data_IF_286843542668
#
_entry.id   IF_286843542668
#
_cell.length_a   1.000
_cell.length_b   1.000
_cell.length_c   1.000
_cell.angle_alpha   90.00
_cell.angle_beta   90.00
_cell.angle_gamma   90.00
#
_symmetry.space_group_name_H-M   'P 1'
#
loop_
_entity.id
_entity.type
_entity.pdbx_description
1 polymer ?
#
# COMPACT_ATOMS: atom_id res chain seq x y z
N UNK A 1 -11.44 4.60 -0.02
CA UNK A 1 -10.56 5.60 0.81
C UNK A 1 -9.02 5.25 1.11
N UNK A 2 -7.75 5.85 0.79
CA UNK A 2 -6.71 5.52 1.72
C UNK A 2 -6.74 6.26 3.09
N UNK A 3 -6.57 5.66 3.99
CA UNK A 3 -6.80 6.41 4.98
C UNK A 3 -5.63 5.91 6.02
N UNK A 4 -5.04 7.07 6.82
CA UNK A 4 -3.91 7.06 7.54
C UNK A 4 -3.74 6.34 9.07
N UNK A 5 -4.61 5.18 8.98
CA UNK A 5 -4.72 3.74 9.65
C UNK A 5 -3.80 3.16 9.99
N UNK A 6 -3.13 2.18 10.87
CA UNK A 6 -2.27 1.17 11.24
C UNK A 6 -3.62 0.20 10.10
N UNK A 7 -2.82 -0.98 9.58
CA UNK A 7 -3.14 -2.23 9.58
C UNK A 7 -2.80 -3.34 10.29
N UNK A 8 -3.63 -3.22 10.98
CA UNK A 8 -2.92 -4.79 12.27
C UNK A 8 -3.63 -6.62 11.81
N UNK A 9 -2.48 -7.00 11.88
CA UNK A 9 -2.65 -8.21 11.62
C UNK A 9 -1.42 -8.75 10.03
N UNK A 10 -1.89 -6.94 9.66
CA UNK A 10 -0.63 -7.40 8.05
C UNK A 10 0.79 -6.86 8.46
N UNK A 11 1.67 -7.22 9.27
CA UNK A 11 3.01 -7.76 9.37
C UNK A 11 3.04 -9.16 8.71
N UNK A 12 4.65 -8.97 8.48
CA UNK A 12 4.86 -10.34 8.17
C UNK A 12 6.53 -10.54 8.59
N UNK A 13 6.59 -12.02 7.96
CA UNK A 13 8.32 -12.22 8.28
C UNK A 13 8.27 -11.92 10.49
N UNK A 14 7.68 -11.87 10.89
CA UNK A 14 7.68 -11.46 12.30
C UNK A 14 8.18 -10.39 12.93
N UNK A 15 8.36 -9.02 11.99
CA UNK A 15 8.80 -7.82 12.48
C UNK A 15 7.90 -6.66 12.83
N UNK A 16 8.32 -6.52 14.01
CA UNK A 16 7.94 -5.68 15.02
C UNK A 16 7.04 -4.26 13.91
N UNK A 17 6.26 -3.97 14.41
CA UNK A 17 5.60 -2.60 14.09
C UNK A 17 5.83 -1.78 14.95
N UNK A 18 5.58 -0.77 14.60
CA UNK A 18 5.87 0.65 15.64
C UNK A 18 5.15 0.43 16.33
N UNK A 19 5.36 0.74 18.12
CA UNK A 19 4.30 0.77 19.03
C UNK A 19 3.63 1.75 19.14
N UNK A 20 3.41 2.88 18.22
CA UNK A 20 3.18 4.51 17.99
C UNK A 20 2.53 4.46 16.39
N UNK A 21 1.78 4.73 16.05
CA UNK A 21 1.44 5.30 14.57
C UNK A 21 2.19 6.63 14.68
N UNK A 22 2.93 6.77 13.63
CA UNK A 22 3.72 8.20 13.12
C UNK A 22 2.51 9.18 12.55
N UNK A 23 3.00 10.66 13.05
CA UNK A 23 2.02 11.89 13.00
C UNK A 23 1.62 11.43 11.33
N UNK A 24 0.57 12.13 11.04
CA UNK A 24 -0.31 12.14 9.72
C UNK A 24 1.07 13.27 8.54
N UNK A 25 1.26 13.16 7.16
CA UNK A 25 2.07 14.19 6.80
C UNK A 25 1.39 15.46 6.20
N UNK A 26 1.94 16.44 6.79
CA UNK A 26 1.17 17.65 5.94
C UNK A 26 0.57 17.85 4.46
N UNK A 27 1.10 16.92 3.80
CA UNK A 27 0.90 17.03 2.55
C UNK A 27 0.34 15.42 2.12
N UNK A 28 -0.32 14.51 2.99
CA UNK A 28 -1.09 13.70 2.92
C UNK A 28 -2.24 13.42 1.83
N UNK A 29 -2.80 14.22 1.50
CA UNK A 29 -3.92 14.80 0.69
C UNK A 29 -3.23 14.27 -0.91
N UNK A 30 -2.12 14.57 -0.93
CA UNK A 30 -1.32 15.13 -1.93
C UNK A 30 -1.34 13.65 -2.68
N UNK A 31 -0.08 13.27 -1.65
CA UNK A 31 0.30 12.10 -1.39
C UNK A 31 -0.53 11.01 -2.10
N UNK A 32 -1.95 11.10 -1.38
CA UNK A 32 -3.05 10.12 -1.80
C UNK A 32 -3.15 10.11 -3.19
N UNK A 33 -3.23 11.04 -3.59
CA UNK A 33 -3.59 11.37 -5.15
C UNK A 33 -2.78 11.65 -6.21
N UNK A 34 -1.49 11.57 -5.82
CA UNK A 34 -0.26 10.65 -6.54
C UNK A 34 -0.32 9.47 -6.51
N UNK A 35 -0.47 8.80 -5.17
CA UNK A 35 -0.47 6.93 -5.39
C UNK A 35 -1.94 6.69 -6.61
N UNK A 36 -3.18 7.40 -6.07
CA UNK A 36 -3.84 6.74 -7.15
C UNK A 36 -4.24 7.20 -8.74
N UNK A 37 -3.39 8.07 -8.75
CA UNK A 37 -2.91 8.62 -10.31
C UNK A 37 -1.79 7.72 -10.91
N UNK A 38 -0.76 7.96 -9.96
CA UNK A 38 0.43 6.44 -10.54
C UNK A 38 0.20 5.23 -10.68
N UNK A 39 -1.22 4.81 -9.48
CA UNK A 39 -1.65 3.37 -9.54
C UNK A 39 -2.61 2.66 -10.77
N UNK A 40 -3.39 3.72 -10.77
CA UNK A 40 -4.56 3.67 -11.69
C UNK A 40 -4.43 2.74 -13.19
N UNK A 41 -3.31 2.77 -13.94
CA UNK A 41 -3.27 1.78 -14.90
C UNK A 41 -3.46 0.13 -14.79
N UNK A 42 -2.78 0.21 -13.24
CA UNK A 42 -2.24 -1.50 -13.08
C UNK A 42 -3.54 -1.81 -12.15
N UNK A 43 -3.61 -3.30 -12.22
CA UNK A 43 -4.70 -3.91 -11.43
C UNK A 43 -4.15 -3.97 -10.03
N UNK A 44 -2.73 -4.17 -9.84
CA UNK A 44 -1.92 -4.11 -8.28
C UNK A 44 -0.78 -3.37 -8.81
N UNK A 45 -0.34 -2.65 -7.85
CA UNK A 45 0.99 -2.28 -7.67
C UNK A 45 1.56 -1.35 -6.77
N UNK A 46 2.28 -1.49 -6.14
CA UNK A 46 2.46 -0.90 -4.88
C UNK A 46 3.41 0.24 -4.86
N UNK A 47 3.07 1.53 -4.21
CA UNK A 47 3.72 2.55 -4.59
C UNK A 47 4.53 3.46 -3.21
N UNK A 48 5.50 3.47 -3.61
CA UNK A 48 6.02 4.13 -2.18
C UNK A 48 6.55 5.26 -2.47
N UNK A 49 6.19 6.40 -1.49
CA UNK A 49 6.12 7.89 -1.20
C UNK A 49 6.94 8.24 0.05
N UNK A 50 7.80 9.78 0.02
CA UNK A 50 7.93 9.96 1.11
C UNK A 50 7.66 11.71 1.38
N UNK A 51 7.67 12.22 2.23
CA UNK A 51 7.17 13.41 2.55
C UNK A 51 8.60 13.70 3.97
N UNK A 52 9.50 14.48 3.15
CA UNK A 52 10.70 14.89 3.78
C UNK A 52 10.49 16.48 3.99
N UNK A 53 10.51 17.30 5.18
CA UNK A 53 10.08 18.70 5.37
C UNK A 53 9.43 19.12 4.66
N UNK A 54 8.32 18.32 4.43
CA UNK A 54 6.89 18.84 3.70
C UNK A 54 7.07 18.96 2.08
N UNK A 55 8.14 18.18 1.38
CA UNK A 55 8.55 18.04 0.39
C UNK A 55 8.12 16.79 -0.27
N UNK A 56 7.47 16.21 -1.20
CA UNK A 56 7.24 14.60 -1.45
C UNK A 56 7.89 14.03 -2.80
N UNK A 57 8.78 13.03 -2.16
CA UNK A 57 9.80 12.56 -2.91
C UNK A 57 8.70 10.80 -3.24
N UNK A 58 9.16 10.70 -4.72
CA UNK A 58 8.89 9.21 -5.42
C UNK A 58 9.64 8.30 -5.28
N UNK A 59 9.33 7.35 -4.36
CA UNK A 59 10.41 5.96 -4.49
C UNK A 59 10.51 4.93 -5.54
N UNK A 60 9.78 4.54 -5.52
CA UNK A 60 9.75 3.07 -6.42
C UNK A 60 7.97 2.29 -6.68
N UNK A 61 8.52 1.85 -7.58
CA UNK A 61 7.11 1.36 -8.10
C UNK A 61 7.25 -0.08 -7.96
N UNK A 62 6.67 -1.44 -7.15
CA UNK A 62 7.28 -2.86 -7.27
C UNK A 62 5.65 -3.58 -7.09
N UNK A 63 5.76 -4.10 -9.03
CA UNK A 63 4.79 -4.81 -9.21
C UNK A 63 5.10 -6.38 -8.44
N UNK A 64 5.98 -7.23 -7.89
CA UNK A 64 5.99 -8.13 -6.76
C UNK A 64 6.77 -8.20 -5.93
N UNK A 65 5.95 -7.30 -5.40
CA UNK A 65 6.56 -7.33 -3.59
C UNK A 65 6.76 -8.78 -2.95
N UNK A 66 7.98 -8.40 -2.70
CA UNK A 66 8.70 -10.00 -1.94
C UNK A 66 8.86 -10.83 -3.07
N UNK A 67 8.90 -10.87 -4.06
CA UNK A 67 8.95 -11.90 -5.33
C UNK A 67 8.01 -12.50 -5.44
N UNK A 68 6.60 -11.94 -4.70
CA UNK A 68 5.56 -12.81 -5.03
C UNK A 68 4.91 -13.59 -3.61
N UNK A 69 6.23 -13.78 -2.66
CA UNK A 69 6.05 -14.77 -1.69
C UNK A 69 6.07 -14.31 -0.13
N UNK A 70 4.91 -12.96 -0.57
CA UNK A 70 5.12 -12.27 0.77
C UNK A 70 4.07 -13.45 1.74
N UNK A 71 3.99 -13.45 2.86
CA UNK A 71 3.38 -14.10 3.87
C UNK A 71 2.84 -13.10 4.80
N UNK A 72 2.20 -12.40 4.95
CA UNK A 72 1.21 -11.98 6.44
C UNK A 72 1.04 -12.84 7.45
N UNK A 73 1.57 -12.15 8.49
CA UNK A 73 1.45 -12.85 10.11
C UNK A 73 -0.61 -13.28 10.23
N UNK A 74 -0.82 -12.54 9.57
CA UNK A 74 -2.15 -13.13 9.63
C UNK A 74 -2.83 -13.13 8.29
N UNK A 75 -3.35 -14.71 7.95
CA UNK A 75 -4.17 -14.78 7.06
C UNK A 75 -5.81 -14.51 6.46
N UNK A 76 -6.45 -13.30 7.63
CA UNK A 76 -7.55 -12.57 7.44
C UNK A 76 -7.16 -11.71 7.10
N UNK A 77 -5.83 -10.87 6.72
CA UNK A 77 -5.37 -9.88 6.30
C UNK A 77 -5.40 -10.35 4.93
N UNK A 78 -4.51 -11.28 4.20
CA UNK A 78 -4.27 -11.54 2.97
C UNK A 78 -5.52 -11.80 2.23
N UNK A 79 -6.60 -12.41 2.90
CA UNK A 79 -7.85 -12.55 2.34
C UNK A 79 -8.93 -11.45 2.00
N UNK A 80 -8.48 -10.22 2.88
CA UNK A 80 -9.36 -8.81 2.94
C UNK A 80 -8.63 -7.77 1.78
N UNK A 81 -7.28 -8.36 2.17
CA UNK A 81 -6.26 -7.56 0.52
C UNK A 81 -6.92 -7.73 -0.68
N UNK A 82 -7.14 -9.47 -0.81
CA UNK A 82 -7.81 -10.32 -2.40
C UNK A 82 -9.33 -9.70 -2.34
N UNK A 83 -9.92 -8.97 -1.66
CA UNK A 83 -11.06 -8.85 -2.14
C UNK A 83 -10.97 -7.55 -2.58
N UNK A 84 -10.07 -6.72 -2.18
CA UNK A 84 -9.62 -5.30 -3.06
C UNK A 84 -9.67 -5.05 -4.34
N UNK A 85 -9.02 -6.57 -4.93
CA UNK A 85 -8.74 -6.32 -6.04
C UNK A 85 -9.44 -7.17 -6.94
N UNK A 86 -9.90 -5.80 -7.79
CA UNK A 86 -10.67 -5.90 -8.84
C UNK A 86 -10.25 -6.51 -10.67
N UNK A 87 -10.12 -7.12 -10.92
CA UNK A 87 -9.48 -7.46 -12.23
C UNK A 87 -11.25 -7.23 -13.52
N UNK A 88 -11.94 -7.29 -13.35
CA UNK A 88 -13.11 -7.00 -14.05
C UNK A 88 -12.84 -6.35 -15.11
N UNK A 89 -12.32 -5.39 -15.16
CA UNK A 89 -11.17 -4.81 -16.33
C UNK A 89 -10.68 -4.91 -17.02
N UNK A 90 -10.04 -6.10 -16.32
CA UNK A 90 -8.64 -6.89 -16.88
C UNK A 90 -8.87 -7.87 -17.70
N UNK A 91 -10.22 -8.74 -17.34
CA UNK A 91 -10.78 -10.50 -17.77
C UNK A 91 -11.39 -9.69 -19.61
N UNK A 92 -10.91 -10.05 -20.19
CA UNK A 92 -11.55 -10.05 -22.11
C UNK A 92 -12.70 -11.65 -21.49
N UNK A 93 -14.19 -11.22 -22.07
CA UNK A 93 -14.42 -12.09 -22.34
C UNK A 93 -14.00 -12.48 -23.95
#
# INVERSE_FOLDING_TARGET
TIDWESFDGSQFNGWKKADVCPEKPKNWEEMVKMAEALCAPFPFVRCDLYDVNGKIYFGEMTFTPAKGTLILDDDSCDFRMGEWLDLSRFLKK
#
